data_IF_842165590111
#
_entry.id   IF_842165590111
#
_cell.length_a   1.000
_cell.length_b   1.000
_cell.length_c   1.000
_cell.angle_alpha   90.00
_cell.angle_beta   90.00
_cell.angle_gamma   90.00
#
_symmetry.space_group_name_H-M   'P 1'
#
loop_
_entity.id
_entity.type
_entity.pdbx_description
1 polymer ?
#
# COMPACT_ATOMS: atom_id res chain seq x y z
N UNK A 1 69.59 -37.60 -5.44
CA UNK A 1 69.48 -35.90 -5.70
C UNK A 1 67.97 -35.60 -6.23
N UNK A 2 66.60 -36.06 -6.63
CA UNK A 2 65.84 -35.99 -7.49
C UNK A 2 64.32 -36.00 -6.00
N UNK A 3 64.44 -36.99 -5.72
CA UNK A 3 63.14 -37.62 -4.66
C UNK A 3 62.66 -36.21 -3.58
N UNK A 4 63.93 -35.37 -3.25
CA UNK A 4 63.43 -34.21 -2.02
C UNK A 4 62.63 -33.33 -2.39
N UNK A 5 62.90 -32.99 -4.04
CA UNK A 5 62.36 -32.18 -4.30
C UNK A 5 60.97 -32.34 -5.18
N UNK A 6 60.95 -33.26 -5.84
CA UNK A 6 59.49 -34.21 -5.68
C UNK A 6 57.93 -34.06 -4.47
N UNK A 7 59.15 -34.51 -3.55
CA UNK A 7 58.21 -34.97 -1.81
C UNK A 7 57.91 -33.60 -1.82
N UNK A 8 58.76 -32.60 -1.89
CA UNK A 8 58.38 -31.42 -1.57
C UNK A 8 57.59 -30.55 -2.26
N UNK A 9 57.20 -30.45 -3.57
CA UNK A 9 56.47 -30.25 -4.35
C UNK A 9 55.39 -30.95 -4.01
N UNK A 10 55.15 -32.00 -4.39
CA UNK A 10 53.71 -32.51 -3.34
C UNK A 10 52.86 -32.46 -2.54
N UNK A 11 53.84 -31.87 -1.20
CA UNK A 11 53.43 -32.02 0.17
C UNK A 11 52.85 -30.54 -0.17
N UNK A 12 53.70 -29.37 -0.59
CA UNK A 12 52.89 -28.26 -1.29
C UNK A 12 51.81 -28.25 -1.86
N UNK A 13 51.68 -28.85 -2.69
CA UNK A 13 50.19 -29.17 -4.16
C UNK A 13 49.25 -29.21 -2.64
N UNK A 14 49.69 -30.54 -1.48
CA UNK A 14 48.57 -30.93 -0.47
C UNK A 14 48.18 -29.62 0.47
N UNK A 15 49.19 -29.01 0.85
CA UNK A 15 48.59 -28.11 1.67
C UNK A 15 47.94 -26.79 0.89
N UNK A 16 47.85 -26.82 -0.62
CA UNK A 16 47.07 -26.01 -1.25
C UNK A 16 45.70 -26.68 -1.64
N UNK A 17 45.28 -27.59 -1.54
CA UNK A 17 44.52 -28.59 -1.95
C UNK A 17 42.99 -28.63 0.00
N UNK A 18 44.02 -28.52 1.12
CA UNK A 18 43.46 -28.72 2.11
C UNK A 18 42.95 -27.30 2.43
N UNK A 19 43.32 -26.27 1.88
CA UNK A 19 43.34 -24.55 1.76
C UNK A 19 41.98 -24.21 1.01
N UNK A 20 42.11 -25.00 0.64
CA UNK A 20 40.91 -25.36 -0.66
C UNK A 20 39.44 -25.41 -0.54
N UNK A 21 39.53 -27.05 0.42
CA UNK A 21 37.98 -27.45 0.60
C UNK A 21 37.58 -27.10 2.26
N UNK A 22 38.68 -26.30 2.97
CA UNK A 22 38.15 -25.52 4.37
C UNK A 22 37.39 -24.02 3.87
N UNK A 23 37.30 -23.86 2.45
CA UNK A 23 37.18 -22.28 2.37
C UNK A 23 35.68 -22.22 1.17
N UNK A 24 35.13 -23.24 1.25
CA UNK A 24 34.04 -23.19 0.03
C UNK A 24 32.71 -24.00 1.32
N UNK A 25 32.89 -24.47 2.32
CA UNK A 25 32.03 -25.21 2.92
C UNK A 25 31.49 -24.14 4.31
N UNK A 26 32.14 -22.56 4.44
CA UNK A 26 32.09 -21.39 5.27
C UNK A 26 32.29 -20.46 4.79
N UNK A 27 31.98 -20.76 3.47
CA UNK A 27 31.83 -19.03 2.26
C UNK A 27 30.06 -19.15 3.00
N UNK A 28 28.68 -18.14 3.48
CA UNK A 28 28.03 -17.90 3.51
C UNK A 28 27.60 -17.46 2.09
N UNK A 29 28.18 -18.28 0.81
CA UNK A 29 27.22 -18.52 -0.50
C UNK A 29 25.97 -18.61 -0.02
N UNK A 30 25.23 -18.59 1.13
CA UNK A 30 24.40 -19.21 1.81
C UNK A 30 23.24 -18.04 1.23
N UNK A 31 22.54 -17.67 0.00
CA UNK A 31 21.23 -17.57 -0.04
C UNK A 31 20.87 -15.64 0.37
N UNK A 32 21.68 -15.20 0.31
CA UNK A 32 21.88 -13.46 0.47
C UNK A 32 20.90 -12.94 -0.32
N UNK A 33 20.74 -13.54 -1.67
CA UNK A 33 20.29 -12.70 -3.02
C UNK A 33 18.94 -12.91 -3.78
N UNK A 34 17.76 -13.85 -2.74
CA UNK A 34 16.48 -13.86 -2.78
C UNK A 34 15.72 -14.06 -1.57
N UNK A 35 16.65 -13.72 -0.40
CA UNK A 35 15.70 -13.25 0.39
C UNK A 35 14.63 -12.14 0.08
N UNK A 36 13.76 -11.76 -0.48
CA UNK A 36 13.40 -10.64 -0.48
C UNK A 36 12.99 -10.17 0.99
N UNK A 37 13.47 -9.13 1.59
CA UNK A 37 13.26 -9.20 2.76
C UNK A 37 12.15 -8.64 2.98
N UNK A 38 11.37 -9.19 3.14
CA UNK A 38 10.05 -8.60 3.53
C UNK A 38 9.78 -7.79 4.51
N UNK A 39 9.82 -5.97 4.02
CA UNK A 39 10.12 -5.27 4.05
C UNK A 39 9.47 -4.54 5.30
N UNK A 40 9.62 -4.65 6.36
CA UNK A 40 8.27 -4.30 7.63
C UNK A 40 8.41 -3.61 8.37
N UNK A 41 7.22 -2.75 8.02
CA UNK A 41 7.57 -0.97 8.48
C UNK A 41 7.57 -0.73 9.40
N UNK A 42 8.44 0.17 9.79
CA UNK A 42 8.55 0.19 11.48
C UNK A 42 7.35 1.17 12.22
N UNK A 43 7.41 1.07 13.44
CA UNK A 43 5.79 1.63 14.37
C UNK A 43 5.79 3.18 13.86
N UNK A 44 6.74 3.72 13.59
CA UNK A 44 6.73 5.18 13.18
C UNK A 44 5.46 5.21 12.05
N UNK A 45 5.99 4.44 10.64
CA UNK A 45 5.45 4.42 9.56
C UNK A 45 3.80 3.89 9.65
N UNK A 46 3.59 2.77 10.34
CA UNK A 46 2.83 1.87 10.74
C UNK A 46 1.69 3.44 11.06
N UNK A 47 1.96 3.98 12.35
CA UNK A 47 1.57 4.97 12.75
C UNK A 47 0.87 6.23 11.56
N UNK A 48 2.24 6.48 10.79
CA UNK A 48 1.44 7.46 9.91
C UNK A 48 0.60 7.27 8.75
N UNK A 49 0.84 6.18 8.53
CA UNK A 49 -0.31 4.90 7.42
C UNK A 49 -1.38 5.11 8.22
N UNK A 50 -1.70 4.61 9.27
CA UNK A 50 -3.00 4.44 10.21
C UNK A 50 -3.71 6.29 9.84
N UNK A 51 -3.07 6.80 10.38
CA UNK A 51 -3.41 8.55 10.55
C UNK A 51 -3.91 8.90 9.11
N UNK A 52 -3.59 8.80 8.23
CA UNK A 52 -3.72 9.01 6.52
C UNK A 52 -5.02 8.13 6.52
N UNK A 53 -5.31 6.69 6.96
CA UNK A 53 -6.75 6.37 6.26
C UNK A 53 -7.45 6.82 7.11
N UNK A 54 -7.39 6.93 8.40
CA UNK A 54 -7.90 7.37 9.83
C UNK A 54 -8.77 9.64 8.75
N UNK A 55 -7.88 10.00 8.60
CA UNK A 55 -8.03 11.11 8.13
C UNK A 55 -9.64 10.97 7.14
N UNK A 56 -10.37 9.97 7.02
CA UNK A 56 -11.41 9.64 6.13
C UNK A 56 -12.19 10.00 6.98
N UNK A 57 -12.00 9.27 8.41
CA UNK A 57 -13.80 9.92 9.50
C UNK A 57 -13.30 11.64 9.35
N UNK A 58 -12.26 12.17 8.99
CA UNK A 58 -12.41 13.69 9.42
C UNK A 58 -13.52 14.30 8.39
N UNK A 59 -13.49 13.56 7.26
CA UNK A 59 -14.47 14.26 6.37
C UNK A 59 -16.27 14.31 6.87
N UNK A 60 -16.19 13.26 7.54
CA UNK A 60 -17.61 13.01 8.37
C UNK A 60 -18.36 14.13 9.20
N UNK A 61 -17.27 15.08 9.58
CA UNK A 61 -17.53 16.39 10.62
C UNK A 61 -16.97 17.66 9.53
N UNK A 62 -16.38 17.39 8.55
CA UNK A 62 -15.27 19.03 7.86
C UNK A 62 -16.03 18.45 6.89
N UNK A 63 -16.90 17.75 5.90
CA UNK A 63 -16.82 17.54 4.71
C UNK A 63 -15.68 17.31 3.64
N UNK A 64 -14.32 18.15 3.35
CA UNK A 64 -13.51 18.12 2.38
C UNK A 64 -11.88 17.96 3.70
N UNK A 65 -12.11 18.32 4.57
CA UNK A 65 -10.46 18.59 5.46
C UNK A 65 -10.04 17.05 5.34
N UNK A 66 -10.24 15.84 4.92
CA UNK A 66 -9.50 14.86 5.32
C UNK A 66 -9.12 14.24 4.09
N UNK A 67 -9.31 14.58 2.37
CA UNK A 67 -8.10 14.22 1.56
C UNK A 67 -7.09 15.77 1.67
N UNK A 68 -7.18 16.65 2.26
CA UNK A 68 -6.12 17.22 2.71
C UNK A 68 -4.97 17.15 3.96
N UNK A 69 -5.80 16.61 4.58
CA UNK A 69 -5.04 15.59 5.59
C UNK A 69 -4.06 14.10 5.01
N UNK A 70 -4.45 13.44 4.28
CA UNK A 70 -4.27 12.82 3.83
C UNK A 70 -3.09 13.49 2.58
N UNK A 71 -3.20 14.14 1.96
CA UNK A 71 -2.02 14.46 0.97
C UNK A 71 -1.03 15.60 1.63
N UNK A 72 -0.96 15.97 2.95
CA UNK A 72 -0.38 16.64 3.74
C UNK A 72 0.98 15.80 4.10
N UNK A 73 0.11 14.39 4.97
CA UNK A 73 1.08 13.24 4.99
C UNK A 73 1.77 12.73 3.57
N UNK A 74 0.97 12.67 2.66
CA UNK A 74 1.60 12.05 1.43
C UNK A 74 3.18 12.91 1.45
N UNK A 75 2.74 14.22 0.92
CA UNK A 75 3.97 15.07 0.54
C UNK A 75 5.19 15.15 1.81
N UNK A 76 4.64 15.12 3.01
CA UNK A 76 5.88 14.49 4.30
C UNK A 76 6.67 13.92 4.34
N UNK A 77 5.95 12.45 3.70
CA UNK A 77 6.53 10.91 3.85
C UNK A 77 7.03 10.39 2.79
N UNK A 78 7.01 11.42 1.45
CA UNK A 78 6.94 10.85 0.49
C UNK A 78 8.32 10.46 -0.21
N UNK A 79 9.37 11.61 0.36
CA UNK A 79 10.58 11.77 0.23
C UNK A 79 11.45 10.45 1.53
N UNK A 80 10.69 10.38 2.84
CA UNK A 80 11.47 9.51 4.11
C UNK A 80 10.85 7.63 3.77
N UNK A 81 9.73 7.82 3.21
CA UNK A 81 9.43 6.41 3.50
C UNK A 81 8.04 6.06 2.33
N UNK A 82 8.39 4.66 1.39
CA UNK A 82 7.84 4.60 0.16
C UNK A 82 6.81 3.70 1.27
N UNK A 83 6.41 3.41 2.28
CA UNK A 83 5.20 2.62 2.43
C UNK A 83 4.23 3.77 3.05
N UNK A 84 4.94 4.04 3.74
CA UNK A 84 3.88 5.67 4.17
C UNK A 84 3.10 6.53 2.58
N UNK A 85 3.89 6.78 1.94
CA UNK A 85 3.81 7.59 0.38
C UNK A 85 2.62 6.50 -0.24
N UNK A 86 2.69 5.26 0.06
CA UNK A 86 2.00 4.61 -0.81
C UNK A 86 0.52 4.20 -0.06
N UNK A 87 0.28 4.10 1.40
CA UNK A 87 -0.84 4.36 1.86
C UNK A 87 -1.51 5.64 2.02
N UNK A 88 -0.87 6.18 2.51
CA UNK A 88 -0.91 7.91 2.17
C UNK A 88 -2.01 8.06 0.71
N UNK A 89 -1.45 8.08 -0.45
CA UNK A 89 -1.85 7.55 -1.38
C UNK A 89 -2.90 7.10 -1.75
N UNK A 90 -2.80 6.11 -1.68
CA UNK A 90 -4.28 5.14 -1.56
C UNK A 90 -5.22 5.70 -0.86
N UNK A 91 -5.22 6.28 0.03
CA UNK A 91 -6.36 6.93 1.35
C UNK A 91 -6.78 7.86 0.55
N UNK A 92 -5.81 9.07 0.02
CA UNK A 92 -6.20 10.49 -0.98
C UNK A 92 -7.19 9.71 -2.14
N UNK A 93 -6.66 8.74 -3.03
CA UNK A 93 -7.15 8.71 -3.83
C UNK A 93 -8.80 7.58 -3.79
N UNK A 94 -8.52 7.28 -2.51
CA UNK A 94 -10.16 6.66 -2.54
C UNK A 94 -11.45 7.43 -1.52
N UNK A 95 -10.72 8.81 -1.13
CA UNK A 95 -11.09 9.77 -0.71
C UNK A 95 -11.96 10.68 -1.88
N UNK A 96 -10.85 11.09 -2.84
CA UNK A 96 -11.36 11.89 -3.88
C UNK A 96 -12.45 11.26 -5.02
N UNK A 97 -12.28 9.99 -4.83
CA UNK A 97 -12.91 8.97 -6.01
C UNK A 97 -14.38 9.28 -5.13
N UNK A 98 -14.57 9.09 -3.51
CA UNK A 98 -15.92 8.63 -3.34
C UNK A 98 -16.46 10.29 -2.84
N UNK A 99 -15.80 11.45 -2.81
CA UNK A 99 -16.21 12.52 -2.79
C UNK A 99 -16.70 13.23 -4.12
N UNK A 100 -15.72 12.70 -5.54
CA UNK A 100 -15.56 13.82 -6.37
C UNK A 100 -16.60 12.83 -7.65
N UNK A 101 -16.41 11.51 -7.76
CA UNK A 101 -16.87 10.95 -8.34
C UNK A 101 -18.01 9.99 -7.87
N UNK A 102 -18.06 9.86 -6.27
CA UNK A 102 -19.60 9.41 -5.84
C UNK A 102 -20.39 10.41 -5.68
N UNK A 103 -19.79 11.69 -5.49
CA UNK A 103 -20.43 13.25 -5.14
C UNK A 103 -21.24 13.21 -6.75
N UNK A 104 -21.02 13.14 -7.60
CA UNK A 104 -21.11 13.38 -9.01
C UNK A 104 -22.18 12.48 -9.42
N UNK A 105 -22.02 11.16 -9.28
CA UNK A 105 -22.74 10.39 -9.80
C UNK A 105 -24.47 10.51 -8.69
N UNK A 106 -24.37 10.56 -7.51
CA UNK A 106 -25.59 11.02 -6.98
C UNK A 106 -26.17 12.33 -7.30
N UNK A 107 -25.28 13.32 -7.43
CA UNK A 107 -25.73 14.48 -7.97
C UNK A 107 -26.77 14.27 -9.33
N UNK A 108 -26.14 13.41 -10.24
CA UNK A 108 -26.91 13.35 -11.46
C UNK A 108 -27.65 12.44 -11.35
N UNK A 109 -28.06 11.22 -10.43
CA UNK A 109 -28.79 10.45 -10.48
C UNK A 109 -30.00 11.51 -9.53
N UNK A 110 -29.84 12.60 -8.35
CA UNK A 110 -30.73 13.11 -7.90
C UNK A 110 -31.59 14.27 -8.87
N UNK A 111 -30.32 14.92 -9.93
CA UNK A 111 -31.33 15.33 -10.66
C UNK A 111 -32.18 15.08 -11.84
N UNK A 112 -31.95 13.77 -12.05
CA UNK A 112 -32.34 12.82 -12.84
C UNK A 112 -33.74 12.76 -12.56
N UNK A 113 -34.01 12.07 -10.95
CA UNK A 113 -35.04 12.12 -9.96
C UNK A 113 -36.12 13.17 -10.15
N UNK A 114 -35.27 14.05 -9.32
CA UNK A 114 -36.10 15.26 -9.47
C UNK A 114 -36.89 16.07 -10.89
N UNK A 115 -36.15 15.66 -11.88
CA UNK A 115 -36.75 15.83 -13.03
C UNK A 115 -38.06 14.91 -13.43
N UNK A 116 -37.81 13.54 -13.17
CA UNK A 116 -38.78 12.71 -13.25
C UNK A 116 -39.93 13.02 -12.24
N UNK A 117 -39.58 13.44 -10.73
CA UNK A 117 -40.70 13.83 -10.15
C UNK A 117 -41.93 14.68 -10.35
N UNK A 118 -41.23 15.06 -11.35
CA UNK A 118 -42.99 16.13 -12.00
C UNK A 118 -43.81 15.54 -12.99
N UNK A 119 -43.81 14.31 -12.80
CA UNK A 119 -44.68 12.88 -13.70
C UNK A 119 -45.13 12.17 -13.03
N UNK A 120 -44.72 12.02 -11.59
CA UNK A 120 -45.37 11.20 -10.87
C UNK A 120 -44.18 10.32 -10.55
N UNK A 121 -43.92 9.58 -11.82
CA UNK A 121 -42.82 8.47 -11.70
C UNK A 121 -41.38 8.12 -11.02
N UNK A 122 -41.42 9.93 -10.70
CA UNK A 122 -40.23 10.12 -10.17
C UNK A 122 -40.07 9.97 -8.75
N UNK A 123 -41.60 10.19 -7.60
CA UNK A 123 -41.50 9.68 -6.91
C UNK A 123 -41.42 8.44 -6.16
N UNK A 124 -41.56 7.66 -7.11
CA UNK A 124 -41.24 5.87 -7.17
C UNK A 124 -39.95 6.12 -6.80
N UNK A 125 -39.06 6.38 -7.27
CA UNK A 125 -37.27 6.62 -7.68
C UNK A 125 -36.95 7.19 -5.91
N UNK A 126 -37.57 8.43 -5.41
CA UNK A 126 -37.36 8.79 -4.18
C UNK A 126 -36.60 7.25 -3.28
N UNK A 127 -37.26 6.52 -3.01
CA UNK A 127 -36.27 5.34 -1.77
C UNK A 127 -35.28 5.06 -2.77
N UNK A 128 -35.45 4.58 -3.37
CA UNK A 128 -33.80 4.39 -4.69
C UNK A 128 -32.78 5.13 -4.56
N UNK A 129 -33.12 6.39 -4.82
CA UNK A 129 -31.71 7.75 -4.70
C UNK A 129 -31.55 7.68 -3.38
N UNK A 130 -32.22 7.52 -2.09
CA UNK A 130 -32.11 7.52 -0.75
C UNK A 130 -31.29 6.20 -0.63
N UNK A 131 -31.46 5.44 -0.90
CA UNK A 131 -31.00 4.08 -0.89
C UNK A 131 -28.95 4.32 -1.26
N UNK A 132 -29.49 5.05 -2.63
CA UNK A 132 -27.85 5.25 -3.46
C UNK A 132 -27.28 6.54 -2.61
N UNK A 133 -27.78 7.16 -1.86
CA UNK A 133 -27.36 7.95 -1.00
C UNK A 133 -26.23 7.60 -0.05
N UNK A 134 -26.73 5.87 0.38
CA UNK A 134 -26.28 5.33 1.41
C UNK A 134 -24.46 4.71 1.07
N UNK A 135 -24.23 4.90 -0.13
CA UNK A 135 -23.20 3.74 -0.60
C UNK A 135 -21.97 4.66 -0.28
N UNK A 136 -21.87 5.93 0.16
CA UNK A 136 -20.83 6.91 0.15
C UNK A 136 -20.50 6.17 1.71
N UNK A 137 -21.57 5.59 2.40
CA UNK A 137 -21.04 5.28 3.40
C UNK A 137 -20.06 4.22 3.55
N UNK A 138 -19.96 3.94 2.99
CA UNK A 138 -19.24 2.30 2.58
C UNK A 138 -17.57 3.51 2.90
N UNK A 139 -17.17 4.00 2.19
CA UNK A 139 -16.05 4.78 2.46
C UNK A 139 -15.52 4.74 3.56
N UNK A 140 -15.52 5.12 4.94
CA UNK A 140 -15.78 5.44 6.31
C UNK A 140 -14.98 4.09 6.22
N UNK A 141 -15.84 2.92 6.22
CA UNK A 141 -15.98 1.82 6.92
C UNK A 141 -14.38 1.08 6.19
N UNK A 142 -14.08 1.35 5.34
CA UNK A 142 -13.03 0.75 4.20
C UNK A 142 -11.67 2.40 4.81
N UNK A 143 -11.92 2.96 5.08
CA UNK A 143 -10.88 4.00 5.77
C UNK A 143 -10.38 2.83 6.90
N UNK A 144 -11.58 2.46 8.42
CA UNK A 144 -10.94 1.86 9.29
C UNK A 144 -9.85 0.54 9.01
N UNK A 145 -10.85 0.20 8.06
CA UNK A 145 -10.31 -1.25 8.30
C UNK A 145 -8.98 -0.96 7.15
N UNK A 146 -8.82 0.01 6.85
CA UNK A 146 -7.42 0.29 5.82
C UNK A 146 -6.51 0.58 6.93
N UNK A 147 -6.95 1.39 8.06
CA UNK A 147 -6.37 1.80 9.33
C UNK A 147 -6.08 0.72 10.14
N UNK A 148 -7.26 -0.43 10.21
CA UNK A 148 -6.91 -1.87 11.65
C UNK A 148 -5.28 -2.24 10.68
N UNK A 149 -5.25 -2.69 8.77
CA UNK A 149 -4.41 -3.65 8.87
C UNK A 149 -3.34 -3.03 8.40
N UNK A 150 -2.85 -1.08 8.46
CA UNK A 150 -1.53 -0.51 8.29
C UNK A 150 -1.40 -0.45 9.66
N UNK A 151 -2.26 -0.70 11.06
CA UNK A 151 -1.22 -0.82 12.36
C UNK A 151 -0.52 -1.84 12.79
N UNK A 152 -1.20 -3.11 11.90
CA UNK A 152 -0.66 -4.55 11.91
C UNK A 152 1.12 -4.64 11.10
N UNK A 153 0.63 -3.78 10.12
CA UNK A 153 1.74 -3.80 9.49
C UNK A 153 1.90 -4.03 7.95
N UNK A 154 0.55 -4.81 7.64
CA UNK A 154 -0.07 -5.08 6.29
C UNK A 154 0.07 -4.14 5.10
N UNK A 155 0.32 -4.69 4.34
CA UNK A 155 -0.08 -3.85 2.85
C UNK A 155 -1.47 -4.01 2.41
N UNK A 156 -2.15 -2.94 3.25
CA UNK A 156 -3.54 -2.70 2.79
C UNK A 156 -3.50 -2.40 1.04
N UNK A 157 -4.71 -2.54 0.44
CA UNK A 157 -4.85 -2.45 -0.92
C UNK A 157 -6.01 -2.34 -0.93
N UNK A 158 -6.52 -1.52 -1.82
CA UNK A 158 -7.99 -0.97 -2.22
C UNK A 158 -8.72 -1.73 -2.97
N UNK A 159 -9.60 -2.34 -3.09
CA UNK A 159 -10.06 -3.32 -4.53
C UNK A 159 -10.25 -2.68 -5.96
N UNK A 160 -10.14 -1.20 -5.77
CA UNK A 160 -10.86 -0.31 -6.97
C UNK A 160 -9.21 0.12 -7.01
N UNK A 161 -8.41 0.72 -6.33
CA UNK A 161 -7.04 1.22 -6.71
C UNK A 161 -5.94 0.61 -6.88
N UNK A 162 -6.01 -0.11 -6.01
CA UNK A 162 -4.78 -1.14 -5.54
C UNK A 162 -3.54 -1.61 -6.73
N UNK A 163 -4.42 -2.01 -7.70
CA UNK A 163 -3.55 -2.15 -8.98
C UNK A 163 -2.98 -1.30 -9.81
N UNK A 164 -3.87 0.06 -9.89
CA UNK A 164 -3.60 1.16 -10.69
C UNK A 164 -1.97 1.43 -9.84
N UNK A 165 -2.16 1.94 -8.63
CA UNK A 165 -0.71 2.60 -7.98
C UNK A 165 0.09 1.39 -7.88
N UNK A 166 0.35 0.37 -7.58
CA UNK A 166 1.02 -0.84 -7.87
C UNK A 166 1.98 -0.65 -9.08
N UNK A 167 1.50 -0.11 -10.16
CA UNK A 167 2.00 -0.18 -11.43
C UNK A 167 3.07 1.03 -11.52
N UNK A 168 2.73 2.03 -10.52
CA UNK A 168 3.58 3.13 -10.40
C UNK A 168 4.60 2.87 -9.47
N UNK A 169 4.85 2.31 -8.79
CA UNK A 169 6.33 1.80 -7.63
C UNK A 169 6.98 0.30 -8.44
N UNK A 170 6.25 -0.28 -9.22
CA UNK A 170 7.08 -1.40 -9.64
C UNK A 170 7.77 -0.90 -10.65
N UNK A 171 7.89 0.27 -11.27
CA UNK A 171 8.64 0.14 -12.35
C UNK A 171 9.63 1.16 -12.61
#
# INVERSE_FOLDING_TARGET
MVEGAVFATFRKDMRRMNGTTKRKENNPMTSESLTSTVYQPTSDEKTWATLAHLSVLVNLFTGVLGPVIALVIYLAHKDKSRYVAYQSLQALLLQLVVWVGGGAFIAIAWVITGLLSLVIIGLCLIPFAILLSALPLVAPVYGVVGAIKTSQGEDFRYWLIGDWVRSTYTG
#
